data_IF_938713053794
#
_entry.id   IF_938713053794
#
_cell.length_a   1.000
_cell.length_b   1.000
_cell.length_c   1.000
_cell.angle_alpha   90.00
_cell.angle_beta   90.00
_cell.angle_gamma   90.00
#
_symmetry.space_group_name_H-M   'P 1'
#
loop_
_entity.id
_entity.type
_entity.pdbx_description
1 polymer ?
#
# COMPACT_ATOMS: atom_id res chain seq x y z
N UNK A 1 33.75 -46.40 -7.09
CA UNK A 1 33.89 -44.93 -8.06
C UNK A 1 32.99 -44.41 -8.14
N UNK A 2 33.30 -43.22 -7.67
CA UNK A 2 32.42 -42.29 -7.29
C UNK A 2 32.20 -41.36 -8.61
N UNK A 3 30.99 -40.43 -9.07
CA UNK A 3 31.04 -39.90 -10.26
C UNK A 3 30.03 -38.76 -9.29
N UNK A 4 30.46 -37.66 -9.52
CA UNK A 4 30.29 -36.16 -8.68
C UNK A 4 29.23 -35.28 -9.33
N UNK A 5 27.87 -35.31 -8.90
CA UNK A 5 27.44 -34.76 -9.51
C UNK A 5 27.39 -33.09 -9.46
N UNK A 6 26.93 -32.43 -10.80
CA UNK A 6 27.74 -31.22 -10.96
C UNK A 6 26.23 -29.90 -10.42
N UNK A 7 26.66 -28.85 -9.11
CA UNK A 7 26.26 -28.02 -9.02
C UNK A 7 26.42 -26.54 -10.07
N UNK A 8 25.83 -26.65 -10.72
CA UNK A 8 25.24 -25.18 -11.33
C UNK A 8 24.82 -24.32 -10.79
N UNK A 9 25.51 -23.46 -9.52
CA UNK A 9 25.24 -22.51 -9.05
C UNK A 9 25.19 -21.33 -10.17
N UNK A 10 23.55 -21.00 -10.07
CA UNK A 10 23.48 -19.55 -11.45
C UNK A 10 23.96 -18.64 -10.03
N UNK A 11 24.44 -18.06 -10.70
CA UNK A 11 25.77 -16.32 -10.35
C UNK A 11 24.31 -15.50 -10.74
N UNK A 12 23.08 -14.98 -10.25
CA UNK A 12 22.61 -14.09 -10.10
C UNK A 12 23.71 -12.63 -10.48
N UNK A 13 24.02 -12.18 -11.26
CA UNK A 13 24.32 -11.12 -11.66
C UNK A 13 23.75 -9.52 -10.88
N UNK A 14 24.28 -9.26 -9.75
CA UNK A 14 23.88 -8.06 -9.24
C UNK A 14 24.32 -6.65 -9.98
N UNK A 15 23.82 -5.93 -10.34
CA UNK A 15 24.01 -4.57 -11.32
C UNK A 15 23.92 -3.95 -10.21
N UNK A 16 25.01 -3.80 -9.23
CA UNK A 16 24.72 -2.65 -8.20
C UNK A 16 25.13 -0.98 -9.09
N UNK A 17 24.07 -0.20 -8.70
CA UNK A 17 23.80 0.98 -9.27
C UNK A 17 24.15 1.69 -8.18
N UNK A 18 25.51 2.18 -7.42
CA UNK A 18 25.84 3.10 -6.67
C UNK A 18 25.54 4.29 -7.31
N UNK A 19 24.60 4.95 -6.95
CA UNK A 19 24.37 6.83 -7.36
C UNK A 19 25.36 7.11 -6.39
N UNK A 20 26.38 7.47 -6.36
CA UNK A 20 27.47 8.90 -6.02
C UNK A 20 26.06 10.18 -5.69
N UNK A 21 25.93 10.64 -4.53
CA UNK A 21 25.19 12.11 -4.51
C UNK A 21 26.53 12.60 -4.81
N UNK A 22 26.59 13.59 -5.70
CA UNK A 22 27.82 14.47 -6.05
C UNK A 22 26.86 16.04 -5.24
N UNK A 23 27.01 16.25 -3.77
CA UNK A 23 26.39 17.49 -3.34
C UNK A 23 27.63 19.06 -3.69
N UNK A 24 26.78 19.49 -4.51
CA UNK A 24 27.28 20.99 -5.11
C UNK A 24 26.62 21.84 -4.65
N UNK A 25 27.14 22.94 -3.56
CA UNK A 25 27.51 24.20 -2.78
C UNK A 25 27.52 25.12 -3.83
N UNK A 26 26.13 26.07 -4.38
CA UNK A 26 26.54 27.21 -5.71
C UNK A 26 26.13 28.33 -4.54
N UNK A 27 27.09 29.07 -3.84
CA UNK A 27 26.78 30.33 -3.56
C UNK A 27 25.70 31.10 -4.18
N UNK A 28 24.95 31.75 -3.11
CA UNK A 28 23.93 33.10 -3.82
C UNK A 28 25.03 34.28 -4.46
N UNK A 29 25.13 35.14 -5.30
CA UNK A 29 25.10 36.11 -6.06
C UNK A 29 24.40 37.20 -6.59
N UNK A 30 22.98 38.11 -5.67
CA UNK A 30 22.58 38.99 -6.08
C UNK A 30 22.90 40.00 -7.08
N UNK A 31 22.33 40.30 -8.45
CA UNK A 31 22.95 41.85 -8.93
C UNK A 31 21.92 42.04 -9.96
N UNK A 32 21.29 42.98 -9.68
CA UNK A 32 20.03 43.90 -10.62
C UNK A 32 20.54 45.07 -11.80
N UNK A 33 19.12 44.87 -12.54
CA UNK A 33 19.14 45.80 -13.80
C UNK A 33 19.55 45.63 -15.13
N UNK A 34 18.43 45.76 -15.82
CA UNK A 34 18.34 46.94 -17.15
C UNK A 34 17.73 46.80 -18.25
N UNK A 35 16.65 47.17 -18.08
CA UNK A 35 15.76 47.41 -19.60
C UNK A 35 16.45 47.83 -20.33
N UNK A 36 16.13 46.99 -21.56
CA UNK A 36 15.86 47.57 -22.93
C UNK A 36 15.26 46.92 -23.89
N UNK A 37 14.50 47.42 -24.66
CA UNK A 37 13.57 47.34 -25.61
C UNK A 37 14.23 47.09 -26.83
N UNK A 38 14.42 46.11 -27.99
CA UNK A 38 14.30 45.81 -29.03
C UNK A 38 13.91 44.94 -29.81
N UNK A 39 12.89 45.67 -31.25
CA UNK A 39 12.10 44.28 -32.15
C UNK A 39 13.26 43.64 -32.86
N UNK A 40 13.40 42.25 -32.68
CA UNK A 40 13.83 41.27 -33.98
C UNK A 40 12.99 39.75 -34.10
N UNK A 41 12.69 39.96 -35.15
CA UNK A 41 11.93 38.22 -35.99
C UNK A 41 13.05 37.63 -35.60
N UNK A 42 12.87 36.34 -34.89
CA UNK A 42 14.05 34.95 -35.32
C UNK A 42 13.15 34.02 -34.73
N UNK A 43 12.79 33.35 -35.80
CA UNK A 43 12.00 31.71 -35.64
C UNK A 43 12.21 31.10 -34.67
N UNK A 44 11.26 30.27 -33.97
CA UNK A 44 10.77 29.17 -32.93
C UNK A 44 11.68 28.37 -33.26
N UNK A 45 12.47 27.74 -32.09
CA UNK A 45 12.69 26.50 -31.57
C UNK A 45 12.74 26.35 -30.43
N UNK A 46 11.23 26.05 -29.83
CA UNK A 46 10.45 25.59 -28.85
C UNK A 46 10.34 24.09 -28.63
N UNK A 47 11.52 23.12 -28.48
CA UNK A 47 10.62 21.71 -28.08
C UNK A 47 10.16 22.18 -26.95
N UNK A 48 8.84 22.20 -27.09
CA UNK A 48 7.46 21.60 -25.80
C UNK A 48 7.68 20.19 -26.09
N UNK A 49 8.21 19.22 -25.37
CA UNK A 49 7.89 18.05 -25.00
C UNK A 49 6.40 17.92 -24.55
N UNK A 50 5.58 17.99 -25.63
CA UNK A 50 3.83 17.63 -25.50
C UNK A 50 4.44 16.56 -25.59
N UNK A 51 3.48 16.32 -24.21
CA UNK A 51 2.50 15.08 -24.11
C UNK A 51 1.66 14.85 -24.99
N UNK A 52 1.55 14.13 -26.24
CA UNK A 52 0.72 13.43 -27.16
C UNK A 52 -0.40 12.97 -26.28
N UNK A 53 -1.72 13.72 -26.34
CA UNK A 53 -3.17 13.34 -25.96
C UNK A 53 -3.42 12.17 -27.08
N UNK A 54 -3.09 10.89 -26.31
CA UNK A 54 -3.82 9.51 -26.74
C UNK A 54 -4.98 10.07 -26.99
N UNK A 55 -5.82 10.55 -28.51
CA UNK A 55 -6.50 10.30 -28.79
C UNK A 55 -6.71 9.06 -29.40
N UNK A 56 -7.76 8.19 -29.31
CA UNK A 56 -8.08 6.89 -29.64
C UNK A 56 -8.57 6.34 -28.96
N UNK A 57 -9.58 5.10 -29.93
CA UNK A 57 -10.78 4.07 -28.93
C UNK A 57 -9.43 3.32 -27.99
N UNK A 58 -8.32 3.09 -28.62
CA UNK A 58 -7.42 2.15 -28.03
C UNK A 58 -6.17 2.63 -26.96
N UNK A 59 -6.79 3.07 -25.57
CA UNK A 59 -5.83 3.28 -24.58
C UNK A 59 -6.70 3.49 -23.41
N UNK A 60 -5.94 3.24 -22.25
CA UNK A 60 -7.05 2.67 -20.90
C UNK A 60 -5.68 3.98 -20.34
N UNK A 61 -6.73 4.73 -19.63
CA UNK A 61 -5.92 5.56 -18.71
C UNK A 61 -6.01 4.65 -17.17
N UNK A 62 -4.87 4.75 -16.49
CA UNK A 62 -5.48 4.14 -15.05
C UNK A 62 -4.62 5.00 -14.14
N UNK A 63 -5.35 5.27 -12.80
CA UNK A 63 -4.68 6.01 -11.78
C UNK A 63 -4.62 4.93 -9.98
N UNK A 64 -3.32 4.82 -10.04
CA UNK A 64 -2.55 4.07 -8.98
C UNK A 64 -1.60 4.72 -8.01
N UNK A 65 -1.46 3.88 -6.90
CA UNK A 65 -0.56 4.54 -5.98
C UNK A 65 0.38 4.18 -6.61
N UNK A 66 1.35 5.18 -6.28
CA UNK A 66 2.77 5.57 -6.49
C UNK A 66 3.65 4.15 -6.55
N UNK A 67 4.51 3.68 -6.92
CA UNK A 67 5.19 2.40 -6.78
C UNK A 67 4.68 1.06 -6.33
N UNK A 68 3.85 0.95 -6.99
CA UNK A 68 2.44 -0.01 -6.62
C UNK A 68 1.83 -1.03 -7.78
N UNK A 69 3.01 -1.49 -8.74
CA UNK A 69 3.57 -2.02 -10.11
C UNK A 69 4.30 -2.17 -10.29
N UNK A 70 4.74 -3.16 -10.67
CA UNK A 70 6.13 -3.46 -11.58
C UNK A 70 5.95 -2.57 -13.06
N UNK A 71 6.76 -1.77 -13.28
CA UNK A 71 7.28 -0.88 -14.57
C UNK A 71 6.77 -1.71 -16.00
N UNK A 72 7.34 -3.06 -15.65
CA UNK A 72 7.08 -3.94 -16.56
C UNK A 72 5.81 -4.25 -17.68
N UNK A 73 4.97 -4.28 -15.75
CA UNK A 73 3.56 -4.85 -16.32
C UNK A 73 2.90 -4.14 -17.11
N UNK A 74 3.04 -3.00 -17.22
CA UNK A 74 2.06 -1.75 -18.52
C UNK A 74 2.99 -2.27 -19.41
N UNK A 75 3.70 -2.06 -19.53
CA UNK A 75 4.80 -2.49 -21.40
C UNK A 75 3.94 -3.82 -21.93
N UNK A 76 4.17 -5.00 -21.05
CA UNK A 76 3.46 -6.25 -21.25
C UNK A 76 1.80 -6.27 -21.79
N UNK A 77 1.36 -5.48 -20.72
CA UNK A 77 0.36 -5.59 -21.40
C UNK A 77 0.07 -4.52 -23.14
N UNK A 78 0.47 -3.60 -23.03
CA UNK A 78 0.64 -2.68 -24.23
C UNK A 78 1.03 -3.41 -25.91
N UNK A 79 2.23 -4.37 -25.36
CA UNK A 79 2.67 -5.39 -26.44
C UNK A 79 1.71 -6.69 -26.64
N UNK A 80 1.36 -7.17 -25.77
CA UNK A 80 0.16 -8.46 -25.84
C UNK A 80 -0.99 -7.82 -26.81
N UNK A 81 -1.45 -6.63 -26.60
CA UNK A 81 -3.02 -5.97 -26.58
C UNK A 81 -3.23 -4.77 -27.44
N UNK A 82 -2.27 -4.10 -27.58
CA UNK A 82 -2.30 -3.28 -28.31
C UNK A 82 -2.84 -1.86 -27.91
N UNK A 83 -3.06 -2.35 -27.02
CA UNK A 83 -4.15 -0.99 -26.07
C UNK A 83 -2.73 -0.52 -25.09
N UNK A 84 -2.48 1.15 -25.35
CA UNK A 84 -1.55 1.89 -24.99
C UNK A 84 -2.24 2.75 -23.57
N UNK A 85 -1.36 2.36 -22.76
CA UNK A 85 -1.24 2.70 -21.06
C UNK A 85 -0.83 3.93 -20.94
N UNK A 86 -1.64 4.83 -20.28
CA UNK A 86 -1.28 5.71 -19.79
C UNK A 86 -1.54 6.03 -18.54
N UNK A 87 -0.49 5.99 -17.55
CA UNK A 87 -0.48 5.82 -16.16
C UNK A 87 -0.27 6.99 -15.40
N UNK A 88 -0.98 7.78 -14.23
CA UNK A 88 -0.71 8.43 -13.32
C UNK A 88 -0.92 7.79 -11.98
N UNK A 89 -0.34 9.08 -10.90
CA UNK A 89 -0.18 8.43 -9.24
C UNK A 89 -0.81 8.96 -8.46
N UNK A 90 -1.38 8.75 -7.38
CA UNK A 90 -1.78 9.39 -6.27
C UNK A 90 -0.77 9.10 -4.76
N UNK A 91 -0.44 9.79 -3.94
CA UNK A 91 0.28 9.68 -2.82
C UNK A 91 -0.96 8.70 -1.84
N UNK A 92 -2.08 9.83 -1.63
CA UNK A 92 -3.41 8.99 -0.79
C UNK A 92 -4.91 8.53 -1.82
N UNK A 93 -5.57 7.95 -0.69
CA UNK A 93 -7.06 7.97 -1.38
C UNK A 93 -7.65 9.18 -0.96
N UNK A 94 -7.23 9.86 0.13
CA UNK A 94 -8.00 11.64 0.13
C UNK A 94 -7.61 12.33 -0.66
N UNK A 95 -6.34 12.35 -1.44
CA UNK A 95 -6.34 12.89 -3.00
C UNK A 95 -6.70 12.64 -4.16
N UNK A 96 -7.07 11.35 -4.09
CA UNK A 96 -7.22 10.75 -5.28
C UNK A 96 -9.01 10.86 -5.62
N UNK A 97 -9.59 10.44 -4.67
CA UNK A 97 -11.08 10.71 -4.10
C UNK A 97 -11.55 12.17 -4.85
N UNK A 98 -11.05 13.33 -4.71
CA UNK A 98 -11.46 14.75 -4.82
C UNK A 98 -11.15 14.59 -6.47
N UNK A 99 -10.35 14.17 -6.78
CA UNK A 99 -9.83 14.36 -8.44
C UNK A 99 -11.00 13.37 -9.62
N UNK A 100 -11.59 12.36 -9.11
CA UNK A 100 -12.50 11.34 -9.48
C UNK A 100 -13.88 12.11 -9.36
N UNK A 101 -14.07 12.48 -8.27
CA UNK A 101 -15.52 12.73 -8.02
C UNK A 101 -15.15 14.07 -8.61
N UNK A 102 -15.02 15.13 -8.88
CA UNK A 102 -15.09 16.35 -9.75
C UNK A 102 -14.60 16.08 -10.95
N UNK A 103 -14.59 14.90 -11.20
CA UNK A 103 -14.84 14.62 -12.84
C UNK A 103 -13.92 15.34 -13.97
N UNK A 104 -12.81 16.49 -13.78
CA UNK A 104 -12.65 16.91 -14.94
C UNK A 104 -11.16 16.35 -15.56
N UNK A 105 -10.54 15.20 -15.16
CA UNK A 105 -10.05 14.51 -15.53
C UNK A 105 -10.30 12.78 -15.75
N UNK A 106 -10.61 12.20 -16.63
CA UNK A 106 -11.16 10.92 -16.66
C UNK A 106 -10.10 9.57 -16.57
N UNK A 107 -10.22 8.93 -15.87
CA UNK A 107 -9.51 7.43 -15.67
C UNK A 107 -10.51 6.49 -15.99
N UNK A 108 -10.01 5.56 -16.51
CA UNK A 108 -10.83 4.49 -17.37
C UNK A 108 -10.92 3.43 -15.93
N UNK A 109 -9.47 3.33 -15.45
CA UNK A 109 -9.18 2.04 -13.84
C UNK A 109 -8.48 3.15 -13.07
N UNK A 110 -9.09 2.38 -11.86
CA UNK A 110 -8.60 3.31 -10.78
C UNK A 110 -7.97 2.36 -9.44
N UNK A 111 -7.28 2.22 -8.72
CA UNK A 111 -6.82 1.49 -7.59
C UNK A 111 -6.93 2.43 -6.36
N UNK A 112 -8.48 2.00 -5.89
CA UNK A 112 -8.72 3.07 -4.16
C UNK A 112 -8.32 1.63 -3.67
N UNK A 113 -8.02 1.91 -2.39
CA UNK A 113 -8.20 0.73 -0.80
C UNK A 113 -9.76 0.28 -0.01
N UNK A 114 -10.12 -0.38 0.23
CA UNK A 114 -11.40 -0.87 0.67
C UNK A 114 -12.54 -0.13 0.80
N UNK A 115 -12.47 0.65 1.96
CA UNK A 115 -12.94 1.68 2.69
C UNK A 115 -13.45 2.81 1.53
N UNK A 116 -12.41 3.07 0.38
CA UNK A 116 -12.74 4.45 -0.44
C UNK A 116 -13.75 3.45 -1.77
N UNK A 117 -13.53 2.50 -1.77
CA UNK A 117 -14.20 1.96 -2.73
C UNK A 117 -15.55 1.85 -2.51
N UNK A 118 -16.16 1.34 -1.12
CA UNK A 118 -17.33 1.73 -0.33
C UNK A 118 -17.60 2.66 -0.72
N UNK A 119 -16.83 4.02 -0.11
CA UNK A 119 -16.95 5.62 -0.48
C UNK A 119 -17.61 6.12 -1.42
N UNK A 120 -16.83 5.44 -2.70
CA UNK A 120 -17.13 5.72 -4.31
C UNK A 120 -18.60 4.96 -4.58
N UNK A 121 -18.71 3.63 -3.97
CA UNK A 121 -19.94 3.11 -4.56
C UNK A 121 -21.19 4.07 -3.60
N UNK A 122 -21.20 4.40 -2.63
CA UNK A 122 -22.02 4.72 -1.84
C UNK A 122 -22.25 6.65 -2.84
N UNK A 123 -21.41 6.89 -3.01
CA UNK A 123 -21.59 8.27 -3.60
C UNK A 123 -21.84 8.28 -5.53
N UNK A 124 -22.12 7.06 -5.93
CA UNK A 124 -22.43 6.51 -7.29
C UNK A 124 -20.86 7.24 -8.19
N UNK A 125 -20.21 6.96 -7.82
CA UNK A 125 -19.29 7.36 -8.20
C UNK A 125 -18.00 6.02 -9.57
N UNK A 126 -18.51 4.82 -9.37
CA UNK A 126 -18.50 3.79 -9.80
C UNK A 126 -19.19 3.13 -10.95
N UNK A 127 -19.23 2.35 -11.95
CA UNK A 127 -19.61 1.62 -12.43
C UNK A 127 -19.33 0.33 -12.53
N UNK A 128 -20.30 -0.94 -12.36
CA UNK A 128 -20.07 -2.68 -12.24
C UNK A 128 -19.30 -2.86 -13.25
N UNK A 129 -18.66 -3.87 -13.15
CA UNK A 129 -17.19 -4.62 -13.67
C UNK A 129 -18.45 -5.43 -14.43
N UNK A 130 -17.83 -5.50 -15.79
CA UNK A 130 -18.71 -6.87 -16.50
C UNK A 130 -17.68 -7.74 -16.51
N UNK A 131 -17.84 -8.87 -15.03
CA UNK A 131 -16.91 -9.99 -15.21
C UNK A 131 -16.87 -11.40 -16.29
N UNK A 132 -17.57 -10.75 -17.29
CA UNK A 132 -17.42 -11.75 -18.33
C UNK A 132 -16.73 -11.19 -19.84
N UNK A 133 -15.20 -10.01 -19.40
CA UNK A 133 -14.52 -9.44 -20.01
C UNK A 133 -13.43 -9.95 -18.92
N UNK A 134 -13.59 -10.38 -17.29
CA UNK A 134 -12.60 -10.15 -16.41
C UNK A 134 -12.40 -11.93 -15.86
N UNK A 135 -12.63 -12.99 -17.09
CA UNK A 135 -12.52 -14.56 -16.80
C UNK A 135 -11.43 -14.82 -15.57
N UNK A 136 -10.15 -14.28 -15.71
CA UNK A 136 -9.19 -14.08 -14.89
C UNK A 136 -9.19 -14.42 -13.03
N UNK A 137 -10.60 -13.40 -13.13
CA UNK A 137 -10.90 -13.43 -11.54
C UNK A 137 -11.02 -14.57 -11.20
N UNK A 138 -11.31 -16.11 -11.58
CA UNK A 138 -11.19 -17.08 -11.03
C UNK A 138 -9.99 -17.51 -10.63
N UNK A 139 -8.47 -16.89 -10.78
CA UNK A 139 -7.46 -16.99 -10.12
C UNK A 139 -7.53 -16.03 -8.80
N UNK A 140 -8.66 -15.47 -8.45
CA UNK A 140 -8.57 -15.01 -6.90
C UNK A 140 -9.21 -15.64 -5.72
N UNK A 141 -8.13 -15.91 -5.17
CA UNK A 141 -8.82 -16.83 -3.86
C UNK A 141 -10.42 -16.94 -3.41
N UNK A 142 -11.02 -17.91 -3.18
CA UNK A 142 -12.89 -17.47 -3.15
C UNK A 142 -12.83 -16.72 -1.34
N UNK A 143 -11.85 -16.78 -0.59
CA UNK A 143 -11.78 -16.25 0.86
C UNK A 143 -11.92 -14.60 1.14
N UNK A 144 -10.82 -14.66 -0.64
CA UNK A 144 -10.58 -12.86 -0.76
C UNK A 144 -11.89 -12.20 -1.42
N UNK A 145 -12.38 -13.31 -2.57
CA UNK A 145 -13.63 -12.61 -2.73
C UNK A 145 -14.80 -12.48 -1.79
N UNK A 146 -14.73 -13.46 -0.81
CA UNK A 146 -15.96 -13.45 0.44
C UNK A 146 -15.65 -12.30 1.32
N UNK A 147 -14.43 -11.78 1.36
CA UNK A 147 -14.02 -10.77 2.26
C UNK A 147 -14.27 -9.29 1.55
N UNK A 148 -14.37 -9.36 0.61
CA UNK A 148 -14.81 -8.22 -0.41
C UNK A 148 -16.20 -7.68 -0.26
N UNK A 149 -16.68 -8.81 -0.41
CA UNK A 149 -18.42 -8.43 0.03
C UNK A 149 -18.53 -7.48 1.53
N UNK A 150 -17.66 -7.20 2.03
CA UNK A 150 -18.14 -6.51 3.05
C UNK A 150 -18.05 -4.70 3.07
N UNK A 151 -17.42 -4.62 1.49
CA UNK A 151 -17.17 -3.34 1.04
C UNK A 151 -18.02 -2.94 -0.13
N UNK A 152 -17.96 -4.38 -1.03
CA UNK A 152 -18.71 -4.51 -2.33
C UNK A 152 -20.12 -5.75 -2.46
N UNK A 153 -20.97 -5.69 -1.36
CA UNK A 153 -21.90 -5.97 -1.46
C UNK A 153 -22.72 -7.02 -3.01
N UNK A 154 -22.14 -8.90 -3.00
CA UNK A 154 -22.12 -9.23 -4.33
C UNK A 154 -21.05 -9.34 -5.20
N UNK A 155 -20.05 -8.57 -4.71
CA UNK A 155 -18.54 -8.30 -5.50
C UNK A 155 -19.03 -7.96 -7.04
N UNK A 156 -19.23 -6.70 -7.23
CA UNK A 156 -20.20 -6.05 -8.29
C UNK A 156 -18.93 -4.55 -9.04
N UNK A 157 -18.35 -4.38 -8.42
CA UNK A 157 -17.22 -3.24 -8.62
C UNK A 157 -15.80 -3.53 -8.92
N UNK A 158 -15.30 -4.44 -7.81
CA UNK A 158 -14.31 -4.51 -7.27
C UNK A 158 -13.22 -5.85 -8.21
N UNK A 159 -11.86 -5.68 -8.59
CA UNK A 159 -11.32 -6.35 -8.88
C UNK A 159 -10.07 -6.01 -7.97
N UNK A 160 -9.86 -7.51 -6.84
CA UNK A 160 -9.03 -7.51 -5.96
C UNK A 160 -7.39 -7.37 -6.70
N UNK A 161 -7.15 -6.61 -6.22
CA UNK A 161 -5.67 -6.65 -6.75
C UNK A 161 -4.40 -6.98 -5.73
N UNK A 162 -4.28 -6.46 -4.64
CA UNK A 162 -3.30 -6.83 -3.14
C UNK A 162 -4.01 -6.79 -2.13
N UNK A 163 -3.39 -7.20 -0.67
CA UNK A 163 -4.26 -7.21 0.48
C UNK A 163 -2.96 -7.35 1.39
N UNK A 164 -2.80 -7.49 2.61
CA UNK A 164 -2.39 -7.51 3.70
C UNK A 164 -2.92 -6.96 4.74
N UNK A 165 -1.93 -7.34 5.82
CA UNK A 165 -2.12 -6.90 7.32
C UNK A 165 -1.88 -5.47 7.81
N UNK A 166 -2.25 -4.84 8.89
CA UNK A 166 -1.63 -4.41 9.54
C UNK A 166 -0.71 -5.01 10.90
N UNK A 167 0.29 -4.96 11.06
CA UNK A 167 1.01 -5.49 12.37
C UNK A 167 2.75 -4.76 13.12
N UNK A 168 2.87 -5.59 14.22
CA UNK A 168 4.25 -4.59 14.29
C UNK A 168 5.28 -5.64 13.68
N UNK A 169 6.17 -4.99 13.46
CA UNK A 169 7.56 -4.83 13.10
C UNK A 169 8.20 -4.74 14.16
N UNK A 170 9.32 -5.74 15.01
CA UNK A 170 10.01 -5.17 15.66
C UNK A 170 11.27 -6.21 15.34
N UNK A 171 12.60 -5.44 16.07
CA UNK A 171 14.07 -5.67 16.56
C UNK A 171 14.33 -6.89 17.22
N UNK A 172 14.74 -8.05 17.28
CA UNK A 172 15.19 -8.85 18.13
C UNK A 172 16.20 -8.71 19.22
N UNK A 173 17.21 -8.44 18.75
CA UNK A 173 18.30 -7.62 19.26
C UNK A 173 17.87 -6.36 20.28
N UNK A 174 17.37 -5.80 19.93
CA UNK A 174 16.72 -4.57 20.53
C UNK A 174 16.25 -4.60 21.63
N UNK A 175 14.97 -5.45 21.73
CA UNK A 175 13.83 -6.12 22.43
C UNK A 175 14.73 -6.77 23.67
N UNK A 176 15.77 -7.96 23.00
CA UNK A 176 16.90 -8.47 24.03
C UNK A 176 17.51 -7.78 25.13
N UNK A 177 17.71 -6.40 24.77
CA UNK A 177 19.22 -5.34 25.31
C UNK A 177 18.35 -4.80 26.12
N UNK A 178 16.59 -4.50 26.07
CA UNK A 178 15.51 -3.66 26.52
C UNK A 178 14.77 -4.64 27.80
N UNK A 179 15.35 -6.38 27.48
CA UNK A 179 14.64 -7.41 28.14
C UNK A 179 13.13 -7.24 28.32
N UNK A 180 12.63 -6.82 27.02
CA UNK A 180 11.12 -6.84 26.41
C UNK A 180 10.75 -7.94 25.80
N UNK A 181 9.79 -8.78 25.85
CA UNK A 181 9.41 -9.89 25.09
C UNK A 181 9.10 -9.51 23.90
N UNK A 182 9.45 -10.21 22.97
CA UNK A 182 8.69 -10.34 21.45
C UNK A 182 7.20 -9.97 21.54
N UNK A 183 6.85 -9.34 20.55
CA UNK A 183 5.61 -8.75 20.50
C UNK A 183 4.54 -9.86 20.08
N UNK A 184 3.24 -9.91 21.10
CA UNK A 184 2.38 -11.12 20.30
C UNK A 184 1.03 -10.26 20.08
N UNK A 185 0.61 -9.01 20.69
CA UNK A 185 -0.32 -8.41 21.38
C UNK A 185 -0.27 -7.08 20.96
N UNK A 186 -1.39 -6.00 20.71
CA UNK A 186 -1.38 -4.73 19.98
C UNK A 186 -0.90 -4.37 21.89
N UNK A 187 -1.52 -4.76 23.04
CA UNK A 187 -1.04 -3.98 24.45
C UNK A 187 0.08 -4.35 24.73
N UNK A 188 1.26 -5.02 24.11
CA UNK A 188 2.79 -4.78 24.22
C UNK A 188 3.54 -3.94 23.99
N UNK A 189 2.42 -2.88 23.20
CA UNK A 189 3.13 -1.50 22.77
C UNK A 189 2.75 -0.77 24.04
N UNK A 190 2.26 -1.02 24.86
CA UNK A 190 2.47 -0.04 26.43
C UNK A 190 3.00 -0.93 27.40
N UNK A 191 4.08 -1.16 26.91
CA UNK A 191 4.93 -1.49 27.71
C UNK A 191 5.86 -0.47 27.80
N UNK A 192 6.19 -0.19 29.26
CA UNK A 192 7.01 1.40 29.69
C UNK A 192 8.50 1.41 29.11
N UNK A 193 8.50 -0.17 29.26
CA UNK A 193 10.43 -0.25 28.85
C UNK A 193 10.59 0.26 27.34
N UNK A 194 9.40 0.40 26.72
CA UNK A 194 9.70 0.75 25.01
C UNK A 194 9.54 1.98 24.64
N UNK A 195 9.86 3.09 25.84
CA UNK A 195 9.99 4.29 25.58
C UNK A 195 10.71 5.04 24.70
N UNK A 196 10.06 5.71 23.76
CA UNK A 196 11.48 6.19 22.51
C UNK A 196 11.29 5.38 21.45
N UNK A 197 11.05 4.23 21.93
CA UNK A 197 11.31 3.22 20.86
C UNK A 197 10.39 2.44 20.20
N UNK A 198 8.83 3.06 19.99
CA UNK A 198 7.66 2.74 19.30
C UNK A 198 7.61 3.92 17.97
N UNK A 199 7.61 3.03 16.54
CA UNK A 199 7.12 4.24 16.04
C UNK A 199 5.79 3.38 15.46
N UNK A 200 4.86 4.36 15.65
CA UNK A 200 2.86 4.37 15.28
C UNK A 200 2.82 5.12 14.09
N UNK A 201 1.46 4.49 13.12
CA UNK A 201 1.24 5.10 11.85
C UNK A 201 0.60 6.56 12.55
N UNK A 202 0.83 7.48 11.70
CA UNK A 202 0.52 8.64 11.54
C UNK A 202 -0.86 8.77 10.09
N UNK A 203 -1.34 7.08 10.75
CA UNK A 203 -2.99 7.08 9.85
C UNK A 203 -4.29 7.03 10.90
N UNK A 204 -5.14 7.92 10.94
CA UNK A 204 -6.10 7.79 12.05
C UNK A 204 -6.87 6.69 12.12
N UNK A 205 -7.17 6.11 11.37
CA UNK A 205 -7.86 4.87 11.32
C UNK A 205 -7.03 3.90 11.84
N UNK A 206 -5.65 3.82 10.92
CA UNK A 206 -5.02 2.33 11.60
C UNK A 206 -4.40 2.56 13.33
N UNK A 207 -4.38 3.99 13.73
CA UNK A 207 -3.62 4.53 14.98
C UNK A 207 -4.80 3.64 15.93
N UNK A 208 -5.77 4.46 15.33
CA UNK A 208 -7.10 3.95 16.46
C UNK A 208 -7.40 2.29 16.58
N UNK A 209 -7.47 1.77 15.23
CA UNK A 209 -7.64 0.20 15.28
C UNK A 209 -6.61 -0.03 16.57
N UNK A 210 -5.27 -0.09 16.42
CA UNK A 210 -4.34 -0.55 17.46
C UNK A 210 -4.66 -0.79 18.84
N UNK A 211 -5.75 0.67 19.36
CA UNK A 211 -6.34 0.43 20.92
C UNK A 211 -7.73 0.20 20.77
N UNK A 212 -8.40 0.52 19.49
CA UNK A 212 -9.81 -0.65 19.71
C UNK A 212 -9.34 -2.11 19.79
N UNK A 213 -8.43 -2.21 18.93
CA UNK A 213 -8.24 -4.19 18.77
C UNK A 213 -7.81 -4.54 20.23
N UNK A 214 -6.93 -3.57 20.94
CA UNK A 214 -6.77 -4.04 22.53
C UNK A 214 -7.77 -3.83 23.23
N UNK A 215 -8.58 -3.28 23.12
CA UNK A 215 -9.55 -3.63 23.75
C UNK A 215 -10.67 -4.33 23.56
N UNK A 216 -10.78 -5.15 22.57
CA UNK A 216 -11.63 -5.99 22.24
C UNK A 216 -12.86 -5.31 20.97
N UNK A 217 -12.79 -3.83 20.62
CA UNK A 217 -13.72 -3.48 20.02
C UNK A 217 -13.56 -3.60 18.72
N UNK A 218 -14.65 -3.60 17.72
CA UNK A 218 -14.57 -3.01 16.35
C UNK A 218 -13.64 -2.00 15.86
N UNK A 219 -13.04 -2.27 14.98
CA UNK A 219 -12.19 -0.87 14.17
C UNK A 219 -12.68 -0.19 13.38
N UNK A 220 -14.14 -0.49 13.00
CA UNK A 220 -15.28 -0.09 12.35
C UNK A 220 -16.61 0.79 13.63
N UNK A 221 -16.24 0.73 14.94
CA UNK A 221 -16.91 1.43 15.83
C UNK A 221 -16.91 2.60 15.56
N UNK A 222 -18.67 2.79 16.10
CA UNK A 222 -19.14 4.60 15.96
C UNK A 222 -19.38 5.12 17.22
N UNK A 223 -18.88 4.27 18.28
CA UNK A 223 -19.15 4.43 19.33
C UNK A 223 -18.70 5.64 20.09
N UNK A 224 -18.92 6.65 20.65
CA UNK A 224 -18.55 7.43 20.96
C UNK A 224 -17.40 7.44 22.76
N UNK A 225 -17.95 6.63 23.04
CA UNK A 225 -17.27 5.34 24.69
C UNK A 225 -16.36 4.97 24.09
N UNK A 226 -16.32 3.97 22.86
CA UNK A 226 -15.33 3.07 22.69
C UNK A 226 -14.33 3.95 22.23
N UNK A 227 -14.39 5.05 21.58
CA UNK A 227 -13.73 6.07 20.73
C UNK A 227 -13.02 6.96 21.61
N UNK A 228 -13.39 7.43 22.60
CA UNK A 228 -13.23 8.16 23.74
C UNK A 228 -11.80 6.94 24.64
N UNK A 229 -12.76 6.13 24.93
CA UNK A 229 -11.68 5.00 25.76
C UNK A 229 -10.71 4.85 24.32
N UNK A 230 -10.43 4.35 23.40
CA UNK A 230 -9.33 4.29 22.32
C UNK A 230 -7.93 5.37 22.56
N UNK A 231 -8.89 6.58 22.40
CA UNK A 231 -8.11 8.04 23.12
C UNK A 231 -6.98 8.21 23.86
N UNK A 232 -8.07 7.54 25.01
CA UNK A 232 -7.21 7.78 26.36
C UNK A 232 -6.12 6.78 26.59
N UNK A 233 -6.77 5.57 25.75
CA UNK A 233 -5.36 4.81 25.69
C UNK A 233 -3.92 4.93 24.81
N UNK A 234 -4.46 6.20 23.48
CA UNK A 234 -3.58 6.19 23.06
C UNK A 234 -2.43 7.69 23.58
N UNK A 235 -3.42 8.07 24.43
CA UNK A 235 -2.70 9.33 24.66
C UNK A 235 -2.00 8.84 26.05
N UNK A 236 -1.97 7.70 26.66
CA UNK A 236 -1.15 7.11 27.88
C UNK A 236 -0.18 6.38 26.49
N UNK A 237 -0.28 6.00 25.83
CA UNK A 237 0.81 5.45 25.16
C UNK A 237 1.93 6.32 24.23
N UNK A 238 1.30 8.16 24.30
CA UNK A 238 1.98 8.72 23.40
C UNK A 238 3.11 8.99 24.18
N UNK A 239 3.47 9.18 25.55
CA UNK A 239 5.12 9.02 25.78
C UNK A 239 6.05 7.60 25.59
N UNK A 240 5.86 6.98 25.63
CA UNK A 240 6.58 5.89 24.44
C UNK A 240 6.99 6.10 23.38
N UNK A 241 5.91 6.37 22.25
CA UNK A 241 6.42 6.67 21.08
C UNK A 241 7.41 7.60 20.45
N UNK A 242 8.14 7.01 19.64
CA UNK A 242 9.29 7.95 19.13
C UNK A 242 8.58 8.98 18.13
N UNK A 243 8.11 8.27 17.36
CA UNK A 243 7.45 8.96 16.28
C UNK A 243 5.70 8.83 15.52
N UNK A 244 5.07 9.38 15.04
CA UNK A 244 3.99 8.95 14.28
C UNK A 244 4.69 9.09 12.63
N UNK A 245 4.64 8.21 11.96
CA UNK A 245 5.10 8.12 10.35
C UNK A 245 4.32 6.61 10.27
N UNK A 246 4.16 6.70 8.43
CA UNK A 246 3.90 5.63 7.39
C UNK A 246 5.11 5.14 7.27
N UNK A 247 5.71 5.07 5.78
CA UNK A 247 6.24 4.33 5.55
C UNK A 247 7.58 4.51 5.36
N UNK A 248 8.09 5.27 6.39
CA UNK A 248 9.29 5.62 6.83
C UNK A 248 10.10 4.80 8.23
N UNK A 249 8.77 3.94 9.00
CA UNK A 249 9.09 2.48 9.88
C UNK A 249 9.91 2.15 9.04
N UNK A 250 9.75 1.86 8.41
CA UNK A 250 10.69 0.46 7.74
C UNK A 250 12.25 1.10 7.48
N UNK A 251 12.41 2.34 7.19
CA UNK A 251 13.93 2.64 6.95
C UNK A 251 14.36 3.23 8.39
N UNK A 252 13.72 3.61 9.38
CA UNK A 252 13.73 3.83 10.43
C UNK A 252 14.33 2.29 11.43
N UNK A 253 13.78 0.97 11.28
CA UNK A 253 13.62 0.13 11.55
C UNK A 253 15.06 -0.54 11.14
N UNK A 254 15.23 -0.33 9.93
CA UNK A 254 16.52 -0.83 9.15
C UNK A 254 17.71 -0.12 9.49
N UNK A 255 17.56 1.00 9.99
CA UNK A 255 18.58 1.98 10.94
C UNK A 255 18.41 1.40 12.17
N UNK A 256 17.86 0.50 12.37
CA UNK A 256 18.17 0.44 13.99
C UNK A 256 17.48 1.63 15.09
N UNK A 257 16.96 2.83 14.37
CA UNK A 257 15.90 3.71 15.24
C UNK A 257 15.16 3.64 16.42
N UNK A 258 14.40 2.61 16.29
CA UNK A 258 13.23 2.28 17.01
C UNK A 258 13.34 0.78 17.21
N UNK A 259 12.98 0.12 18.66
CA UNK A 259 13.10 -1.20 18.84
C UNK A 259 11.39 -2.00 18.10
N UNK A 260 10.60 -1.22 18.07
CA UNK A 260 8.97 -1.65 17.40
C UNK A 260 8.64 -0.57 16.09
N UNK A 261 8.02 -1.34 15.36
CA UNK A 261 6.91 0.15 14.84
C UNK A 261 5.69 -0.83 13.66
N UNK A 262 4.33 -0.19 13.71
CA UNK A 262 3.41 -0.29 13.42
C UNK A 262 3.39 -0.30 11.87
N UNK A 263 3.03 -1.23 11.17
CA UNK A 263 3.39 -0.95 9.47
C UNK A 263 2.79 -2.46 8.87
N UNK A 264 2.34 -2.45 7.29
CA UNK A 264 1.78 -3.01 6.96
C UNK A 264 2.87 -4.33 6.88
N UNK A 265 1.84 -5.78 6.08
CA UNK A 265 2.98 -6.81 6.25
C UNK A 265 3.57 -6.96 5.05
N UNK A 266 3.49 -6.52 3.93
CA UNK A 266 4.59 -6.40 2.96
C UNK A 266 6.22 -5.62 2.94
N UNK A 267 5.89 -5.01 3.83
CA UNK A 267 7.31 -3.86 4.48
C UNK A 267 8.28 -4.96 4.90
N UNK A 268 8.01 -5.83 5.49
CA UNK A 268 9.02 -7.18 5.80
C UNK A 268 9.60 -7.93 4.89
N UNK A 269 9.42 -8.02 3.98
CA UNK A 269 9.65 -8.19 2.75
C UNK A 269 10.74 -7.67 2.28
N UNK A 270 10.63 -6.23 1.97
CA UNK A 270 11.59 -5.04 1.74
C UNK A 270 12.79 -5.22 3.18
N UNK A 271 12.39 -5.42 4.18
CA UNK A 271 13.15 -4.67 5.54
C UNK A 271 14.32 -6.27 5.66
N UNK A 272 13.66 -7.28 5.21
CA UNK A 272 14.73 -8.92 5.43
C UNK A 272 15.43 -8.64 3.97
N UNK A 273 15.10 -8.27 2.88
CA UNK A 273 15.68 -8.47 1.81
C UNK A 273 17.24 -7.19 1.74
N UNK A 274 17.05 -5.81 2.35
CA UNK A 274 17.32 -4.72 2.86
C UNK A 274 18.66 -5.41 3.68
N UNK A 275 18.34 -5.89 4.60
CA UNK A 275 19.21 -6.62 5.90
C UNK A 275 20.07 -7.91 5.65
N UNK A 276 19.79 -8.24 4.41
CA UNK A 276 20.35 -9.67 4.13
C UNK A 276 22.28 -9.28 4.51
N UNK A 277 22.49 -10.46 5.07
CA UNK A 277 24.27 -10.47 5.65
C UNK A 277 24.76 -9.77 6.72
N UNK A 278 23.53 -9.09 7.50
CA UNK A 278 23.87 -7.91 8.23
C UNK A 278 23.24 -9.33 9.37
N UNK A 279 23.75 -8.92 10.84
CA UNK A 279 23.08 -9.72 12.30
C UNK A 279 22.36 -8.93 12.93
N UNK A 280 21.62 -7.53 12.02
CA UNK A 280 19.85 -7.37 12.24
C UNK A 280 18.81 -8.25 12.24
N UNK A 281 18.12 -8.69 13.27
CA UNK A 281 16.92 -9.46 12.79
C UNK A 281 15.89 -8.89 13.23
N UNK A 282 14.91 -9.02 11.79
CA UNK A 282 13.39 -7.79 11.99
C UNK A 282 12.89 -9.01 11.72
N UNK A 283 11.30 -9.41 13.12
CA UNK A 283 10.55 -9.81 12.56
C UNK A 283 9.26 -9.30 12.40
N UNK A 284 7.85 -9.75 12.10
CA UNK A 284 6.63 -9.05 12.29
C UNK A 284 6.04 -9.89 12.59
N UNK A 285 5.16 -9.53 13.98
CA UNK A 285 4.23 -9.93 14.46
C UNK A 285 2.43 -9.52 13.63
N UNK A 286 1.71 -10.59 13.62
CA UNK A 286 -0.03 -10.57 13.80
C UNK A 286 -0.52 -10.56 14.91
N UNK A 287 -1.09 -9.53 15.34
CA UNK A 287 -1.52 -9.29 16.84
C UNK A 287 -2.79 -10.06 17.27
N UNK A 288 -2.51 -11.02 18.34
CA UNK A 288 -3.91 -12.21 18.59
C UNK A 288 -4.99 -10.98 19.14
N UNK A 289 -5.28 -9.86 19.40
CA UNK A 289 -6.17 -9.46 19.38
C UNK A 289 -7.24 -9.12 18.18
N UNK A 290 -6.48 -9.37 16.77
CA UNK A 290 -7.13 -8.92 15.73
C UNK A 290 -6.22 -7.98 15.07
N UNK A 291 -6.56 -7.48 13.71
CA UNK A 291 -6.09 -6.20 13.02
C UNK A 291 -6.96 -6.11 11.70
N UNK A 292 -6.32 -4.93 10.95
CA UNK A 292 -6.80 -4.67 9.93
C UNK A 292 -6.56 -5.85 8.54
N UNK A 293 -7.55 -6.57 7.87
CA UNK A 293 -7.01 -6.99 6.95
C UNK A 293 -7.35 -6.14 5.75
N UNK A 294 -6.27 -5.19 5.18
CA UNK A 294 -6.91 -4.46 4.55
C UNK A 294 -7.12 -5.04 2.47
N UNK A 295 -7.65 -4.43 1.50
CA UNK A 295 -7.53 -4.73 0.63
C UNK A 295 -7.37 -3.36 -0.50
N UNK A 296 -6.85 -3.62 -1.41
CA UNK A 296 -6.66 -2.30 -3.05
C UNK A 296 -7.47 -3.56 -3.40
N UNK A 297 -7.89 -2.78 -4.66
CA UNK A 297 -8.75 -3.14 -6.01
C UNK A 297 -8.70 -2.03 -7.28
N UNK A 298 -8.89 -3.34 -8.21
CA UNK A 298 -9.35 -1.94 -9.73
C UNK A 298 -10.73 -1.39 -9.45
N UNK A 299 -10.98 -0.49 -9.82
CA UNK A 299 -12.61 0.10 -10.31
C UNK A 299 -12.60 0.83 -11.56
N UNK A 300 -13.47 0.67 -11.99
CA UNK A 300 -13.97 1.61 -12.94
C UNK A 300 -14.92 2.49 -12.52
N UNK A 301 -14.31 3.89 -12.85
CA UNK A 301 -15.11 5.08 -12.42
C UNK A 301 -16.64 5.59 -13.38
N UNK A 302 -16.78 6.93 -12.85
CA UNK A 302 -18.40 6.06 -13.46
C UNK A 302 -18.15 7.11 -14.88
N UNK A 303 -17.42 7.89 -15.43
CA UNK A 303 -17.00 9.15 -16.24
C UNK A 303 -15.72 7.90 -17.10
N UNK A 304 -15.56 6.84 -16.67
CA UNK A 304 -14.83 5.81 -17.70
C UNK A 304 -15.31 6.22 -19.47
N UNK A 305 -14.18 6.21 -20.15
CA UNK A 305 -14.47 6.24 -21.83
C UNK A 305 -14.27 4.92 -21.85
N UNK A 306 -13.26 3.81 -22.01
CA UNK A 306 -13.00 2.59 -22.03
C UNK A 306 -12.90 1.59 -21.40
N UNK A 307 -14.14 1.51 -21.04
CA UNK A 307 -14.96 0.59 -19.98
C UNK A 307 -14.17 -0.88 -20.17
N UNK A 308 -14.09 -1.29 -21.43
CA UNK A 308 -13.85 -2.75 -21.78
C UNK A 308 -12.28 -2.72 -21.88
N UNK A 309 -11.65 -1.44 -21.81
CA UNK A 309 -10.12 -1.61 -22.01
C UNK A 309 -9.70 -1.40 -19.97
N UNK A 310 -10.44 -0.45 -20.03
CA UNK A 310 -10.20 -1.53 -18.33
C UNK A 310 -10.56 -2.84 -17.51
N UNK A 311 -11.70 -3.15 -18.13
CA UNK A 311 -11.53 -5.25 -18.24
C UNK A 311 -10.70 -5.75 -18.42
N UNK A 312 -10.16 -5.40 -19.75
CA UNK A 312 -8.91 -6.31 -19.96
C UNK A 312 -7.78 -5.59 -18.99
N UNK A 313 -7.59 -4.72 -18.66
CA UNK A 313 -6.36 -4.30 -17.92
C UNK A 313 -6.56 -4.64 -16.23
N UNK A 314 -7.83 -4.52 -16.02
CA UNK A 314 -7.72 -5.78 -14.88
C UNK A 314 -8.13 -7.57 -15.06
N UNK A 315 -8.02 -7.66 -16.03
CA UNK A 315 -8.04 -9.17 -16.34
C UNK A 315 -6.66 -9.42 -16.62
N UNK A 316 -5.97 -8.69 -16.93
CA UNK A 316 -4.65 -8.88 -17.45
C UNK A 316 -3.74 -9.04 -16.23
N UNK A 317 -4.04 -8.58 -15.56
CA UNK A 317 -3.30 -8.18 -13.41
C UNK A 317 -4.27 -9.40 -13.13
N UNK A 318 -5.03 -10.14 -13.50
CA UNK A 318 -5.51 -11.47 -12.92
C UNK A 318 -4.72 -12.22 -13.16
N UNK A 319 -3.68 -12.65 -13.95
CA UNK A 319 -3.25 -13.65 -14.61
C UNK A 319 -2.15 -14.00 -13.26
N UNK A 320 -1.88 -15.05 -13.46
CA UNK A 320 -1.04 -16.03 -12.05
C UNK A 320 0.32 -15.54 -12.40
N UNK A 321 0.64 -15.69 -13.69
CA UNK A 321 2.49 -14.97 -14.01
C UNK A 321 2.87 -13.50 -13.92
N UNK A 322 1.43 -12.98 -13.97
CA UNK A 322 1.38 -11.04 -14.08
C UNK A 322 1.53 -10.99 -12.23
N UNK A 323 0.29 -11.69 -11.82
CA UNK A 323 -0.01 -11.34 -10.42
C UNK A 323 1.38 -11.21 -9.42
N UNK A 324 2.17 -12.51 -10.05
CA UNK A 324 3.63 -13.12 -9.41
C UNK A 324 4.67 -12.53 -9.44
N UNK A 325 4.75 -11.63 -11.14
CA UNK A 325 5.82 -10.68 -11.31
C UNK A 325 5.71 -9.50 -10.47
N UNK A 326 4.71 -8.83 -10.41
CA UNK A 326 4.00 -7.64 -9.94
C UNK A 326 4.28 -7.88 -8.23
N UNK A 327 3.78 -9.00 -7.86
CA UNK A 327 4.20 -9.27 -6.33
C UNK A 327 5.73 -9.31 -5.57
N UNK A 328 6.86 -9.81 -6.58
CA UNK A 328 8.03 -9.92 -6.38
C UNK A 328 8.87 -8.43 -6.37
N UNK A 329 7.69 -7.44 -6.96
CA UNK A 329 8.64 -5.95 -7.47
C UNK A 329 7.99 -5.36 -6.27
N UNK A 330 6.32 -5.37 -6.06
CA UNK A 330 6.09 -4.17 -4.85
C UNK A 330 5.99 -5.08 -3.32
N UNK A 331 5.90 -6.52 -3.17
CA UNK A 331 6.17 -7.18 -2.32
C UNK A 331 5.06 -7.45 -1.53
N UNK A 332 4.04 -6.90 -1.79
CA UNK A 332 2.82 -6.77 -0.98
C UNK A 332 1.44 -8.08 -1.34
N UNK A 333 0.88 -8.75 -0.67
CA UNK A 333 0.45 -10.21 -0.94
C UNK A 333 -0.37 -10.32 -2.06
N UNK A 334 -0.46 -10.81 -2.85
CA UNK A 334 -1.71 -10.68 -4.12
C UNK A 334 -2.95 -12.05 -3.27
N UNK A 335 -3.96 -11.82 -3.72
CA UNK A 335 -4.87 -12.61 -3.35
C UNK A 335 -5.00 -13.77 -4.93
N UNK A 336 -4.18 -13.49 -5.33
CA UNK A 336 -3.89 -14.57 -6.93
C UNK A 336 -3.64 -15.74 -6.22
N UNK A 337 -4.14 -16.51 -5.74
CA UNK A 337 -3.86 -18.02 -5.39
C UNK A 337 -3.47 -18.95 -6.86
N UNK A 338 -3.14 -18.26 -7.92
CA UNK A 338 -3.04 -19.42 -9.02
C UNK A 338 -1.12 -18.59 -9.05
N UNK A 339 -1.24 -17.31 -8.93
CA UNK A 339 0.40 -16.95 -8.84
C UNK A 339 1.32 -17.34 -7.68
N UNK A 340 0.96 -17.64 -6.25
CA UNK A 340 1.01 -18.43 -5.36
C UNK A 340 1.77 -19.56 -5.79
N UNK A 341 1.54 -20.29 -6.79
CA UNK A 341 2.00 -21.60 -7.12
C UNK A 341 3.01 -21.37 -8.14
N UNK A 342 3.31 -20.19 -8.42
CA UNK A 342 4.49 -19.66 -9.22
C UNK A 342 5.62 -18.72 -8.08
N UNK A 343 5.32 -18.74 -6.82
CA UNK A 343 6.25 -18.03 -6.06
C UNK A 343 7.55 -18.87 -5.89
N UNK A 344 8.47 -18.43 -5.06
CA UNK A 344 9.30 -19.02 -4.27
C UNK A 344 8.77 -19.29 -2.96
N UNK A 345 8.86 -20.50 -2.72
CA UNK A 345 8.72 -20.98 -1.53
C UNK A 345 9.06 -20.34 0.16
N UNK A 346 9.91 -19.33 -0.32
CA UNK A 346 10.22 -18.49 1.12
C UNK A 346 9.47 -17.49 1.02
N UNK A 347 8.70 -16.95 -0.08
CA UNK A 347 8.10 -16.16 0.09
C UNK A 347 6.32 -16.89 0.80
N UNK A 348 6.25 -17.56 0.09
CA UNK A 348 4.62 -18.18 0.38
C UNK A 348 4.70 -18.91 1.64
N UNK A 349 5.60 -19.44 2.27
CA UNK A 349 5.95 -20.07 3.91
C UNK A 349 6.14 -18.76 4.86
N UNK A 350 6.19 -17.47 4.13
CA UNK A 350 6.60 -16.58 5.16
C UNK A 350 5.45 -15.87 5.77
N UNK A 351 5.03 -16.27 7.05
CA UNK A 351 3.21 -16.50 7.96
C UNK A 351 3.12 -14.90 8.34
N UNK A 352 4.36 -13.65 7.98
CA UNK A 352 3.50 -12.21 7.93
C UNK A 352 3.05 -11.90 6.82
N UNK A 353 3.48 -12.69 6.02
CA UNK A 353 3.01 -12.16 4.83
C UNK A 353 1.80 -12.98 3.81
N UNK A 354 1.77 -13.95 3.96
CA UNK A 354 0.96 -15.19 3.84
C UNK A 354 0.01 -15.71 4.99
N UNK A 355 -0.66 -15.14 5.91
CA UNK A 355 -1.17 -16.02 6.83
C UNK A 355 -1.80 -17.03 6.68
N UNK A 356 -2.13 -17.51 7.90
CA UNK A 356 -3.36 -18.46 7.70
C UNK A 356 -4.45 -17.62 8.06
N UNK A 357 -5.56 -17.38 6.55
CA UNK A 357 -6.40 -16.31 6.39
C UNK A 357 -7.50 -17.17 7.27
N UNK A 358 -7.93 -18.51 7.58
CA UNK A 358 -8.82 -18.76 8.53
C UNK A 358 -8.85 -18.68 9.66
N UNK A 359 -7.64 -18.39 10.39
CA UNK A 359 -7.28 -18.44 11.68
C UNK A 359 -7.54 -16.69 11.34
N UNK A 360 -6.93 -16.26 10.66
CA UNK A 360 -7.05 -13.95 11.01
C UNK A 360 -7.87 -14.04 11.23
N UNK A 361 -8.91 -14.36 9.88
CA UNK A 361 -10.22 -14.35 9.93
C UNK A 361 -11.33 -14.14 11.35
N UNK A 362 -10.87 -14.85 12.69
CA UNK A 362 -11.11 -15.16 13.40
C UNK A 362 -11.51 -13.89 14.29
N UNK A 363 -11.00 -12.85 14.20
CA UNK A 363 -10.70 -11.39 14.94
C UNK A 363 -10.27 -9.98 13.81
N UNK A 364 -9.97 -10.51 12.34
CA UNK A 364 -9.43 -9.84 11.70
C UNK A 364 -10.84 -8.61 11.00
N UNK A 365 -10.37 -7.79 10.80
CA UNK A 365 -11.88 -6.74 9.97
C UNK A 365 -11.15 -6.28 9.19
N UNK A 366 -11.99 -5.85 8.11
CA UNK A 366 -11.98 -5.10 6.77
C UNK A 366 -12.59 -3.62 7.13
N UNK A 367 -11.58 -2.44 6.65
CA UNK A 367 -12.18 -1.23 6.76
C UNK A 367 -13.18 -0.83 5.94
N UNK A 368 -14.21 -0.42 6.52
CA UNK A 368 -15.95 -0.15 5.66
C UNK A 368 -15.30 2.02 6.23
N UNK A 369 -16.51 2.23 4.88
CA UNK A 369 -17.01 3.73 5.07
C UNK A 369 -17.91 3.94 6.41
N UNK A 370 -17.38 4.51 7.14
CA UNK A 370 -18.03 5.39 8.00
C UNK A 370 -19.35 6.13 7.67
N UNK A 371 -19.35 7.04 7.26
CA UNK A 371 -20.07 8.23 6.54
C UNK A 371 -19.39 9.47 7.09
N UNK A 372 -19.28 10.55 6.94
CA UNK A 372 -18.71 11.78 6.98
C UNK A 372 -18.85 11.82 8.28
N UNK A 373 -19.63 11.71 9.12
CA UNK A 373 -20.24 12.17 10.41
C UNK A 373 -19.54 11.30 11.36
N UNK A 374 -19.23 10.26 11.48
CA UNK A 374 -18.47 9.14 12.02
C UNK A 374 -16.66 9.29 12.20
N UNK A 375 -16.39 9.24 10.33
CA UNK A 375 -15.46 9.74 10.01
C UNK A 375 -14.53 11.51 11.19
N UNK A 376 -15.63 12.51 10.84
CA UNK A 376 -15.01 13.24 12.10
C UNK A 376 -15.24 13.02 13.51
N UNK A 377 -15.93 11.80 13.68
CA UNK A 377 -15.51 11.61 15.46
C UNK A 377 -13.99 11.15 15.32
N UNK A 378 -13.71 10.48 14.68
CA UNK A 378 -12.03 10.12 14.09
C UNK A 378 -10.78 11.12 14.48
N UNK A 379 -11.32 11.91 13.50
CA UNK A 379 -10.65 12.75 13.03
C UNK A 379 -10.44 13.85 14.51
N UNK A 380 -11.70 14.02 15.04
CA UNK A 380 -11.33 15.19 15.80
C UNK A 380 -10.79 14.74 17.34
N UNK A 381 -10.65 13.27 17.23
CA UNK A 381 -10.23 12.44 18.66
C UNK A 381 -8.19 12.78 18.15
N UNK A 382 -8.28 12.40 16.89
CA UNK A 382 -6.42 12.24 16.05
C UNK A 382 -5.86 13.63 16.60
N UNK A 383 -6.67 14.99 16.51
CA UNK A 383 -6.77 16.54 16.46
C UNK A 383 -6.05 16.20 18.22
N UNK A 384 -6.86 15.88 18.77
CA UNK A 384 -6.79 15.96 20.34
C UNK A 384 -5.44 14.85 20.83
N UNK A 385 -5.40 14.11 20.25
CA UNK A 385 -3.95 12.74 20.26
C UNK A 385 -2.79 13.68 20.18
N UNK A 386 -2.74 14.00 18.70
CA UNK A 386 -1.62 14.88 17.94
C UNK A 386 -1.30 16.20 19.00
N UNK A 387 -2.14 17.00 19.61
CA UNK A 387 -1.76 18.36 20.85
C UNK A 387 -1.68 17.96 22.09
N UNK A 388 -2.05 16.41 22.51
CA UNK A 388 -1.91 16.38 24.05
C UNK A 388 -0.47 16.06 24.34
#
# INVERSE_FOLDING_TARGET
>A
MFKKGNNSKIIFRTAGRSRKIAVLSAFFLCLTFAFFAACGKSEKDSTEEGQAEATGDNVVTVYNAGEYIDPEVPKLFEEETGIKVIYDTFETNEEMYPVIQAGGVVYDAVCPSDYMIEKMMQNHLLQEVNFDNVPNIKEIGKQYMEMCEQFDPGNKYVVPYTTGTVGILYNKRMLDELGVPYPTKWADLWNPKLKGEILMQDSVRDAFMVALKMEGHSMNTVSDAELDEALQDLIGQKPLVQAYVVDQVRDKMIGEEAAVGVIYSGEILYVQEELEGTDVEIEYAIPEEGTNVWFDGWVIPYNAKHKENAEKWMNFLCRPDIAAKNFEYITYPTPNTGALALLDKSYTENKAVFPDMEKLLEKGEVFTYLGEENEAKYNNRWKILKAS
#
